data_IF_502312912613
#
_entry.id   IF_502312912613
#
_cell.length_a   1.000
_cell.length_b   1.000
_cell.length_c   1.000
_cell.angle_alpha   90.00
_cell.angle_beta   90.00
_cell.angle_gamma   90.00
#
_symmetry.space_group_name_H-M   'P 1'
#
loop_
_entity.id
_entity.type
_entity.pdbx_description
1 polymer ?
#
# COMPACT_ATOMS: atom_id res chain seq x y z
N UNK A 1 -10.99 -0.94 2.63
CA UNK A 1 -11.84 -0.15 1.20
C UNK A 1 -11.82 -0.93 0.20
N UNK A 2 -11.11 -2.20 0.18
CA UNK A 2 -11.52 -3.38 -0.72
C UNK A 2 -11.26 -4.38 -0.34
N UNK A 3 -11.86 -5.28 -1.22
CA UNK A 3 -12.16 -6.66 -0.93
C UNK A 3 -11.66 -7.69 -1.83
N UNK A 4 -10.33 -7.37 -2.27
CA UNK A 4 -9.60 -7.99 -3.34
C UNK A 4 -9.82 -9.51 -3.03
N UNK A 5 -10.17 -10.26 -4.20
CA UNK A 5 -10.00 -11.59 -4.50
C UNK A 5 -8.91 -12.51 -3.83
N UNK A 6 -7.64 -12.19 -4.27
CA UNK A 6 -6.42 -12.86 -3.86
C UNK A 6 -5.64 -11.81 -2.18
N UNK A 7 -6.82 -11.58 -1.44
CA UNK A 7 -6.31 -10.91 -0.42
C UNK A 7 -5.52 -11.80 0.78
N UNK A 8 -4.31 -11.88 0.90
CA UNK A 8 -3.90 -12.99 2.11
C UNK A 8 -4.35 -12.84 2.83
N UNK A 9 -5.25 -11.96 3.93
CA UNK A 9 -6.52 -11.89 4.88
C UNK A 9 -7.14 -13.39 4.55
N UNK A 10 -7.81 -13.54 3.37
CA UNK A 10 -8.17 -15.03 2.55
C UNK A 10 -7.37 -16.43 2.71
N UNK A 11 -6.20 -16.38 2.74
CA UNK A 11 -5.69 -17.71 2.62
C UNK A 11 -5.18 -18.08 4.21
N UNK A 12 -5.11 -19.49 4.45
CA UNK A 12 -5.09 -19.92 5.92
C UNK A 12 -3.72 -19.67 6.29
N UNK A 13 -2.56 -18.97 6.00
CA UNK A 13 -1.61 -18.02 6.81
C UNK A 13 -1.88 -17.04 6.96
N UNK A 14 -3.04 -16.69 6.07
CA UNK A 14 -2.98 -14.89 6.51
C UNK A 14 -4.64 -14.75 7.39
N UNK A 15 -4.57 -15.53 8.48
CA UNK A 15 -5.50 -15.66 9.52
C UNK A 15 -6.42 -16.48 10.13
N UNK A 16 -6.90 -17.31 10.70
CA UNK A 16 -7.85 -18.16 11.18
C UNK A 16 -9.17 -17.26 11.31
N UNK A 17 -10.09 -17.44 10.59
CA UNK A 17 -11.11 -16.18 10.34
C UNK A 17 -11.85 -16.13 12.04
N UNK A 18 -11.19 -16.84 13.11
CA UNK A 18 -11.62 -15.96 14.59
C UNK A 18 -10.56 -15.80 15.12
N UNK A 19 -9.50 -14.87 14.35
CA UNK A 19 -8.91 -14.06 15.23
C UNK A 19 -7.24 -14.89 16.05
N UNK A 20 -7.75 -15.95 16.06
CA UNK A 20 -7.00 -17.01 16.20
C UNK A 20 -5.37 -16.92 15.68
N UNK A 21 -4.97 -15.85 14.92
CA UNK A 21 -3.42 -16.31 13.85
C UNK A 21 -2.53 -16.80 15.08
N UNK A 22 -1.75 -17.18 14.26
CA UNK A 22 -0.33 -17.89 14.68
C UNK A 22 1.02 -16.33 14.66
N UNK A 23 2.25 -17.17 14.97
CA UNK A 23 3.13 -16.31 15.39
C UNK A 23 3.11 -14.73 14.49
N UNK A 24 2.60 -14.64 13.00
CA UNK A 24 2.48 -13.76 12.03
C UNK A 24 0.82 -13.31 12.23
N UNK A 25 0.32 -13.09 13.18
CA UNK A 25 -1.13 -12.53 12.98
C UNK A 25 -0.87 -10.75 12.95
N UNK A 26 -1.47 -10.57 11.79
CA UNK A 26 -1.47 -8.37 11.79
C UNK A 26 -2.49 -7.86 12.34
N UNK A 27 -3.66 -8.62 12.61
CA UNK A 27 -4.74 -8.57 13.47
C UNK A 27 -4.82 -7.40 14.46
N UNK A 28 -4.75 -6.58 14.75
CA UNK A 28 -5.12 -5.61 16.07
C UNK A 28 -5.94 -5.81 16.93
N UNK A 29 -6.11 -5.67 18.11
CA UNK A 29 -7.04 -5.66 19.20
C UNK A 29 -8.06 -4.22 19.26
N UNK A 30 -7.25 -2.91 18.84
CA UNK A 30 -7.73 -2.12 18.37
C UNK A 30 -6.92 -1.23 17.60
N UNK A 31 -7.18 -0.26 17.45
CA UNK A 31 -6.65 0.95 16.73
C UNK A 31 -5.24 1.63 17.81
N UNK A 32 -4.21 1.46 17.82
CA UNK A 32 -3.32 1.93 18.73
C UNK A 32 -3.00 3.40 17.99
N UNK A 33 -2.75 3.75 19.50
CA UNK A 33 -2.60 5.27 19.99
C UNK A 33 -0.70 5.48 18.80
N UNK A 34 -0.39 7.08 18.73
CA UNK A 34 0.54 7.19 18.41
C UNK A 34 1.60 6.81 19.65
N UNK A 35 1.68 6.76 20.80
CA UNK A 35 2.47 6.55 21.77
C UNK A 35 2.72 5.30 21.81
N UNK A 36 1.77 4.04 21.38
CA UNK A 36 1.48 2.63 21.56
C UNK A 36 2.56 2.18 20.24
N UNK A 37 2.17 2.82 18.94
CA UNK A 37 3.28 2.55 17.86
C UNK A 37 4.91 3.08 17.84
N UNK A 38 5.29 4.23 18.46
CA UNK A 38 6.22 4.82 18.79
C UNK A 38 7.09 3.81 20.07
N UNK A 39 6.27 3.14 20.83
CA UNK A 39 6.91 2.46 22.02
C UNK A 39 7.55 0.55 21.62
N UNK A 40 6.38 0.78 20.66
CA UNK A 40 6.55 -0.53 19.88
C UNK A 40 7.91 -0.62 18.85
N UNK A 41 8.41 0.52 18.70
CA UNK A 41 9.60 0.91 17.30
C UNK A 41 10.65 0.78 18.33
N UNK A 42 10.70 1.59 19.98
CA UNK A 42 11.44 1.27 20.96
C UNK A 42 12.03 0.19 21.49
N UNK A 43 11.02 -0.70 21.57
CA UNK A 43 11.29 -1.97 21.72
C UNK A 43 12.53 -3.08 21.14
N UNK A 44 12.68 -2.02 19.45
CA UNK A 44 13.45 -2.87 18.46
C UNK A 44 14.43 -2.47 18.15
N UNK A 45 15.41 -2.91 17.82
CA UNK A 45 16.95 -2.20 17.12
C UNK A 45 16.87 -1.84 16.17
N UNK A 46 16.74 -0.90 15.47
CA UNK A 46 16.09 -0.30 14.65
C UNK A 46 17.60 0.04 13.61
N UNK A 47 18.90 -0.05 14.16
CA UNK A 47 20.11 0.08 13.59
C UNK A 47 19.70 -1.23 12.84
N UNK A 48 19.10 -2.45 12.70
CA UNK A 48 18.86 -3.37 11.94
C UNK A 48 18.01 -3.09 10.65
N UNK A 49 17.55 -2.50 10.54
CA UNK A 49 16.28 -1.96 9.27
C UNK A 49 16.99 -1.24 8.19
N UNK A 50 16.83 -1.37 7.20
CA UNK A 50 17.24 -1.18 5.83
C UNK A 50 16.00 0.44 5.71
N UNK A 51 14.64 0.06 6.03
CA UNK A 51 13.56 0.41 5.81
C UNK A 51 12.37 0.01 6.38
N UNK A 52 11.23 1.26 6.79
CA UNK A 52 10.05 1.12 7.26
C UNK A 52 9.42 0.95 6.75
N UNK A 53 8.59 -0.11 6.94
CA UNK A 53 6.89 -0.13 5.39
C UNK A 53 5.68 -0.14 6.20
N UNK A 54 4.47 0.93 5.84
CA UNK A 54 3.64 0.58 6.16
C UNK A 54 2.83 -0.04 5.15
N UNK A 55 1.99 -1.43 5.55
CA UNK A 55 1.49 -2.57 4.84
C UNK A 55 0.85 -3.32 6.01
N UNK A 56 0.24 -4.28 5.39
CA UNK A 56 -0.57 -5.29 6.52
C UNK A 56 -1.84 -5.49 5.90
N UNK A 57 -2.90 -5.72 6.92
CA UNK A 57 -4.26 -6.27 6.96
C UNK A 57 -4.52 -4.88 6.83
N UNK A 58 -5.72 -4.36 5.66
CA UNK A 58 -6.37 -2.93 5.35
C UNK A 58 -5.38 -2.05 4.20
N UNK A 59 -5.61 -1.03 4.39
CA UNK A 59 -4.82 0.11 3.54
C UNK A 59 -4.17 0.89 4.42
N UNK A 60 -2.82 1.30 4.62
CA UNK A 60 -2.40 2.53 5.42
C UNK A 60 -3.12 3.84 5.45
N UNK A 61 -3.50 4.58 4.10
CA UNK A 61 -4.58 5.41 3.83
C UNK A 61 -5.68 5.57 4.66
N UNK A 62 -6.05 4.37 5.13
CA UNK A 62 -7.29 4.70 6.16
C UNK A 62 -6.96 5.01 7.24
N UNK A 63 -5.74 5.23 7.95
CA UNK A 63 -5.18 5.85 9.01
C UNK A 63 -4.18 6.66 8.96
N UNK A 64 -4.47 7.69 7.83
CA UNK A 64 -3.73 8.90 7.10
C UNK A 64 -2.57 9.78 8.02
N UNK A 65 -3.78 10.06 8.85
CA UNK A 65 -2.97 10.98 10.11
C UNK A 65 -2.08 10.38 10.84
N UNK A 66 -2.53 9.49 11.23
CA UNK A 66 -1.40 8.11 12.00
C UNK A 66 -0.28 7.96 11.24
N UNK A 67 -0.31 7.59 10.08
CA UNK A 67 0.74 6.99 9.05
C UNK A 67 1.57 8.74 8.79
N UNK A 68 1.13 9.57 8.74
CA UNK A 68 2.00 10.90 8.53
C UNK A 68 2.88 11.21 10.12
N UNK A 69 2.26 11.00 10.83
CA UNK A 69 2.99 11.40 12.30
C UNK A 69 3.76 10.58 12.48
N UNK A 70 3.68 8.83 12.66
CA UNK A 70 4.66 7.89 12.30
C UNK A 70 5.60 8.28 11.58
N UNK A 71 5.49 8.35 10.33
CA UNK A 71 6.32 8.47 9.07
C UNK A 71 7.40 9.51 9.28
N UNK A 72 6.86 11.03 9.79
CA UNK A 72 7.49 12.06 9.92
C UNK A 72 8.65 11.75 11.14
N UNK A 73 8.32 10.96 12.13
CA UNK A 73 8.72 10.56 13.43
C UNK A 73 9.70 9.41 13.36
N UNK A 74 9.42 8.60 12.17
CA UNK A 74 10.94 7.56 11.84
C UNK A 74 11.84 8.29 11.20
N UNK A 75 11.74 9.33 10.30
CA UNK A 75 12.63 9.96 9.53
C UNK A 75 13.55 11.02 10.65
N UNK A 76 12.88 11.43 11.76
CA UNK A 76 13.33 12.20 12.55
C UNK A 76 14.17 11.61 13.52
N UNK A 77 13.81 10.60 14.29
CA UNK A 77 14.86 9.51 15.00
C UNK A 77 15.74 8.24 14.35
N UNK A 78 15.15 8.61 13.52
CA UNK A 78 15.92 6.50 12.53
C UNK A 78 16.83 7.24 11.50
N UNK A 79 16.20 7.99 10.87
CA UNK A 79 16.45 8.66 8.95
C UNK A 79 16.55 7.30 8.24
N UNK A 80 15.90 6.47 8.88
CA UNK A 80 15.51 5.15 7.57
C UNK A 80 14.48 5.96 6.66
N UNK A 81 14.67 5.75 5.34
CA UNK A 81 13.44 5.03 4.47
C UNK A 81 11.99 5.00 4.62
N UNK A 82 11.54 5.43 4.42
CA UNK A 82 9.87 5.13 4.34
C UNK A 82 9.02 4.93 3.13
N UNK A 83 8.56 3.48 3.30
CA UNK A 83 7.54 3.02 2.07
C UNK A 83 6.57 3.21 2.57
N UNK A 84 5.12 3.37 1.82
CA UNK A 84 3.51 3.16 1.72
C UNK A 84 3.65 2.24 1.00
N UNK A 85 2.98 0.86 0.90
CA UNK A 85 2.20 -0.16 0.26
C UNK A 85 0.94 0.08 0.50
N UNK A 86 -0.05 0.79 -0.83
CA UNK A 86 -1.07 1.22 -0.89
C UNK A 86 -2.09 0.67 -1.76
N UNK A 87 -3.31 0.17 -1.49
CA UNK A 87 -4.13 0.27 -3.22
C UNK A 87 -4.37 1.74 -4.27
N UNK A 88 -3.90 2.51 -3.73
CA UNK A 88 -3.80 3.91 -4.36
C UNK A 88 -5.27 4.70 -4.28
N UNK A 89 -5.75 4.34 -3.46
CA UNK A 89 -7.44 5.11 -3.49
C UNK A 89 -7.37 6.04 -2.24
N UNK A 90 -6.30 6.89 -1.53
CA UNK A 90 -6.00 7.30 -0.49
C UNK A 90 -6.98 8.49 -0.36
N UNK A 91 -6.63 9.52 -1.46
CA UNK A 91 -7.15 10.35 -1.91
C UNK A 91 -8.62 10.33 -2.34
N UNK A 92 -9.57 9.35 -2.48
CA UNK A 92 -11.08 8.72 -2.38
C UNK A 92 -11.20 8.63 -0.45
N UNK A 93 -10.19 7.71 -0.25
CA UNK A 93 -10.86 7.56 1.30
C UNK A 93 -10.89 8.85 1.73
N UNK A 94 -9.77 9.59 1.99
CA UNK A 94 -10.02 10.72 2.43
C UNK A 94 -11.02 11.94 2.27
N UNK A 95 -11.55 12.16 1.09
CA UNK A 95 -12.41 13.03 -0.04
C UNK A 95 -11.66 14.07 -0.42
N UNK A 96 -10.14 14.44 -0.23
CA UNK A 96 -9.57 15.40 -0.72
C UNK A 96 -8.11 14.71 -1.06
N UNK A 97 -7.22 14.89 -2.02
CA UNK A 97 -5.87 15.10 -2.56
C UNK A 97 -5.10 15.37 -1.46
N UNK A 98 -4.57 13.94 -1.26
CA UNK A 98 -3.04 13.98 0.09
C UNK A 98 -2.16 13.30 -0.52
N UNK A 99 -1.63 13.24 -1.92
CA UNK A 99 -0.51 13.66 -2.57
C UNK A 99 0.53 14.34 -1.87
N UNK A 100 0.52 15.93 -1.64
CA UNK A 100 1.26 16.90 -1.27
C UNK A 100 1.48 16.18 0.26
N UNK A 101 0.66 15.85 0.92
CA UNK A 101 1.20 15.77 2.37
C UNK A 101 2.35 14.59 2.55
N UNK A 102 2.73 13.63 1.64
CA UNK A 102 3.72 12.66 1.44
C UNK A 102 5.30 13.20 1.29
N UNK A 103 5.40 14.66 1.21
CA UNK A 103 6.61 14.87 0.79
C UNK A 103 7.46 15.23 2.22
N UNK A 104 8.41 15.03 1.63
CA UNK A 104 9.74 14.48 2.73
C UNK A 104 9.11 14.08 3.81
N UNK A 105 8.31 13.05 4.01
CA UNK A 105 7.83 11.93 4.82
C UNK A 105 8.05 10.22 4.25
N UNK A 106 7.90 10.33 2.52
CA UNK A 106 7.73 9.24 2.60
C UNK A 106 8.27 8.93 1.24
N UNK A 107 9.28 7.93 0.82
CA UNK A 107 10.39 8.17 0.38
C UNK A 107 10.13 7.28 -1.46
N UNK A 108 9.08 6.10 -0.52
CA UNK A 108 8.66 5.14 -1.94
C UNK A 108 7.23 5.29 -1.51
N UNK A 109 6.29 5.02 -2.58
CA UNK A 109 4.91 4.66 -2.66
C UNK A 109 5.01 3.57 -3.61
N UNK A 110 4.29 2.16 -3.46
CA UNK A 110 3.95 1.09 -3.71
C UNK A 110 2.75 1.21 -4.11
N UNK A 111 2.05 1.24 -5.13
CA UNK A 111 0.72 1.32 -5.45
C UNK A 111 0.51 -0.06 -6.53
N UNK A 112 -0.75 -0.46 -6.07
CA UNK A 112 -1.41 -2.23 -6.35
C UNK A 112 -1.98 -1.79 -7.88
N UNK A 113 -1.25 -2.38 -8.80
CA UNK A 113 -2.59 -1.73 -10.19
C UNK A 113 -3.07 -3.25 -10.39
N UNK A 114 -2.85 -4.18 -10.04
CA UNK A 114 -3.13 -5.34 -10.46
C UNK A 114 -3.73 -5.91 -11.60
N UNK A 115 -4.41 -5.01 -12.48
CA UNK A 115 -4.57 -5.18 -13.85
C UNK A 115 -4.83 -3.58 -14.77
N UNK A 116 -4.20 -3.97 -15.94
CA UNK A 116 -4.48 -2.46 -17.41
C UNK A 116 -5.93 -2.10 -17.24
N UNK A 117 -6.81 -3.19 -16.88
CA UNK A 117 -8.38 -3.10 -17.08
C UNK A 117 -8.98 -2.49 -16.39
N UNK A 118 -10.21 -1.08 -16.51
CA UNK A 118 -10.78 -1.06 -15.15
C UNK A 118 -11.56 -1.93 -14.71
N UNK A 119 -12.55 -2.62 -15.81
CA UNK A 119 -13.71 -3.47 -15.41
C UNK A 119 -13.02 -5.03 -14.62
N UNK A 120 -11.74 -5.35 -14.82
CA UNK A 120 -11.51 -6.66 -14.09
C UNK A 120 -10.86 -6.13 -13.00
N UNK A 121 -10.19 -4.75 -13.17
CA UNK A 121 -10.16 -3.91 -11.63
C UNK A 121 -11.04 -4.01 -10.69
N UNK A 122 -12.50 -3.80 -11.23
CA UNK A 122 -13.46 -3.57 -10.12
C UNK A 122 -13.86 -4.85 -9.96
N UNK A 123 -13.93 -6.18 -10.35
CA UNK A 123 -13.93 -7.33 -10.42
C UNK A 123 -13.05 -8.12 -9.09
N UNK A 124 -11.65 -7.96 -9.24
CA UNK A 124 -10.95 -8.14 -8.39
C UNK A 124 -10.50 -7.53 -7.09
N UNK A 125 -10.38 -6.17 -7.29
CA UNK A 125 -10.62 -5.27 -6.15
C UNK A 125 -11.64 -5.11 -5.34
N UNK A 126 -12.74 -4.96 -6.06
CA UNK A 126 -13.73 -5.20 -5.29
C UNK A 126 -13.91 -3.55 -3.96
N UNK A 127 -13.95 -2.37 -4.49
CA UNK A 127 -13.70 -1.40 -3.76
C UNK A 127 -15.01 -0.85 -3.64
N UNK A 128 -14.94 -0.11 -2.55
CA UNK A 128 -16.12 0.44 -2.01
C UNK A 128 -16.45 2.07 -2.75
N UNK A 129 -15.57 2.08 -3.56
CA UNK A 129 -15.94 3.71 -4.21
C UNK A 129 -15.82 2.81 -6.07
N UNK A 130 -16.32 1.93 -6.17
CA UNK A 130 -17.29 1.38 -7.44
C UNK A 130 -16.22 1.62 -8.92
N UNK A 131 -16.94 2.41 -9.77
CA UNK A 131 -16.04 2.53 -10.98
C UNK A 131 -15.05 3.39 -10.60
N UNK A 132 -15.01 4.51 -9.82
CA UNK A 132 -14.22 5.86 -9.36
C UNK A 132 -12.73 5.41 -9.01
N UNK A 133 -12.82 4.07 -8.41
CA UNK A 133 -11.67 3.33 -7.71
C UNK A 133 -10.40 3.01 -8.58
N UNK A 134 -10.79 2.79 -9.98
CA UNK A 134 -9.43 2.69 -10.58
C UNK A 134 -9.15 3.95 -11.53
N UNK A 135 -10.04 4.89 -12.18
CA UNK A 135 -9.14 6.35 -12.17
C UNK A 135 -8.79 6.98 -10.93
N UNK A 136 -9.15 6.69 -9.83
CA UNK A 136 -8.73 7.46 -8.59
C UNK A 136 -7.57 6.96 -8.21
N UNK A 137 -6.86 5.57 -8.38
CA UNK A 137 -5.76 5.35 -8.04
C UNK A 137 -4.78 5.47 -9.91
N UNK A 138 -5.10 5.75 -10.94
CA UNK A 138 -3.98 6.21 -11.91
C UNK A 138 -4.23 7.48 -11.48
N UNK A 139 -5.19 8.45 -11.03
CA UNK A 139 -4.74 10.20 -10.47
C UNK A 139 -3.67 10.64 -9.33
N UNK A 140 -3.83 9.07 -8.36
CA UNK A 140 -3.22 9.87 -7.48
C UNK A 140 -1.93 8.93 -7.58
N UNK A 141 -1.62 8.05 -8.24
CA UNK A 141 -0.22 7.75 -8.94
C UNK A 141 0.46 8.91 -9.25
N UNK A 142 -0.09 9.83 -10.45
CA UNK A 142 0.16 11.00 -11.39
C UNK A 142 0.10 12.24 -10.39
N UNK A 143 -0.58 12.04 -9.17
CA UNK A 143 -0.30 13.54 -8.40
C UNK A 143 1.01 13.40 -7.37
N UNK A 144 1.28 11.64 -6.91
CA UNK A 144 2.14 11.64 -5.68
C UNK A 144 3.57 11.31 -5.82
N UNK A 145 3.86 10.90 -7.65
CA UNK A 145 4.83 11.43 -8.11
C UNK A 145 5.60 12.97 -8.37
N UNK A 146 5.18 13.53 -7.90
CA UNK A 146 5.72 14.92 -7.86
C UNK A 146 5.97 15.56 -6.28
N UNK A 147 5.39 14.88 -5.33
CA UNK A 147 6.51 14.79 -4.18
C UNK A 147 6.82 13.23 -3.54
N UNK A 148 7.02 12.65 -3.77
CA UNK A 148 7.37 11.01 -3.68
C UNK A 148 8.70 10.82 -4.88
N UNK A 149 9.86 10.43 -4.05
CA UNK A 149 10.99 10.08 -5.15
C UNK A 149 10.77 8.83 -6.13
N UNK A 150 10.07 7.89 -5.30
CA UNK A 150 10.17 6.99 -5.68
C UNK A 150 8.53 6.26 -5.51
N UNK A 151 7.92 6.15 -7.01
CA UNK A 151 6.40 5.85 -7.27
C UNK A 151 6.76 4.23 -8.09
N UNK A 152 6.16 3.58 -7.77
CA UNK A 152 6.25 1.90 -7.93
C UNK A 152 4.75 1.75 -8.47
N UNK A 153 4.29 1.13 -9.33
CA UNK A 153 2.76 0.65 -9.71
C UNK A 153 3.09 -0.53 -9.62
N UNK A 154 2.73 -1.83 -9.43
CA UNK A 154 2.48 -3.72 -8.71
C UNK A 154 1.56 -4.22 -9.60
N UNK A 155 2.17 -5.40 -10.01
CA UNK A 155 0.97 -6.80 -10.59
C UNK A 155 1.71 -7.85 -9.25
N UNK A 156 0.78 -9.28 -9.43
CA UNK A 156 1.47 -10.13 -8.85
C UNK A 156 1.70 -10.84 -10.04
N UNK A 157 2.80 -11.51 -10.10
CA UNK A 157 2.79 -12.92 -11.41
C UNK A 157 1.82 -14.04 -11.07
N UNK A 158 1.45 -14.44 -12.59
CA UNK A 158 0.67 -15.31 -12.63
C UNK A 158 -1.08 -14.99 -12.53
N UNK A 159 -0.99 -13.74 -12.05
CA UNK A 159 -2.57 -13.05 -11.99
C UNK A 159 -3.32 -12.59 -12.93
N UNK A 160 -2.40 -12.17 -14.09
CA UNK A 160 -2.60 -11.41 -15.29
C UNK A 160 -1.60 -11.85 -16.30
N UNK A 161 -2.31 -12.22 -17.57
CA UNK A 161 -1.28 -12.52 -19.27
C UNK A 161 -0.30 -11.68 -18.78
N UNK A 162 0.90 -12.14 -19.81
CA UNK A 162 1.81 -11.29 -20.27
C UNK A 162 1.30 -10.07 -21.16
N UNK A 163 0.45 -10.38 -21.65
CA UNK A 163 0.25 -8.76 -22.71
C UNK A 163 -0.89 -8.28 -21.64
N UNK A 164 -1.77 -8.23 -20.57
CA UNK A 164 -2.07 -7.53 -19.93
C UNK A 164 -0.61 -6.80 -18.70
N UNK A 165 0.47 -7.42 -18.44
CA UNK A 165 1.75 -6.90 -17.86
C UNK A 165 2.42 -5.98 -18.42
N UNK A 166 2.28 -6.17 -20.26
CA UNK A 166 2.91 -5.49 -20.91
C UNK A 166 1.86 -3.92 -21.03
N UNK A 167 0.39 -4.07 -21.12
CA UNK A 167 -0.50 -2.77 -20.80
C UNK A 167 -0.24 -2.04 -19.61
N UNK A 168 -0.46 -3.17 -18.93
CA UNK A 168 0.49 -2.14 -17.59
C UNK A 168 1.74 -1.49 -17.56
N UNK A 169 2.98 -2.05 -17.55
CA UNK A 169 4.15 -1.05 -18.41
C UNK A 169 3.69 -0.02 -19.02
N UNK A 170 2.65 0.17 -19.74
CA UNK A 170 2.39 1.12 -20.53
C UNK A 170 1.84 2.39 -19.87
N UNK A 171 0.90 1.85 -18.90
CA UNK A 171 0.21 2.99 -18.43
C UNK A 171 1.67 3.52 -17.44
N UNK A 172 2.15 2.50 -16.88
CA UNK A 172 3.18 3.15 -15.94
C UNK A 172 3.86 4.13 -16.86
N UNK A 173 4.49 3.99 -17.46
CA UNK A 173 5.26 4.45 -18.78
C UNK A 173 5.02 6.19 -18.91
N UNK A 174 3.32 6.06 -19.18
CA UNK A 174 2.65 7.27 -19.34
C UNK A 174 2.47 7.58 -18.20
N UNK A 175 2.57 7.33 -17.06
CA UNK A 175 1.70 7.90 -15.78
C UNK A 175 4.00 8.43 -15.28
N UNK A 176 4.92 8.03 -15.97
CA UNK A 176 5.83 8.19 -15.71
C UNK A 176 6.18 7.72 -14.36
N UNK A 177 5.82 6.72 -13.85
CA UNK A 177 5.98 5.97 -12.48
C UNK A 177 6.85 4.65 -12.97
N UNK A 178 7.13 3.81 -12.21
CA UNK A 178 8.05 2.63 -12.43
C UNK A 178 7.02 1.42 -12.12
N UNK A 179 7.14 -0.01 -13.25
CA UNK A 179 6.22 -0.57 -13.07
C UNK A 179 7.51 -1.85 -12.10
N UNK A 180 6.60 -3.20 -11.35
CA UNK A 180 7.19 -4.12 -11.25
C UNK A 180 6.16 -5.34 -10.78
N UNK A 181 6.83 -6.55 -11.21
CA UNK A 181 6.20 -7.66 -10.92
C UNK A 181 6.37 -7.91 -9.76
N UNK A 182 5.52 -8.45 -9.10
CA UNK A 182 6.08 -9.33 -7.36
C UNK A 182 6.01 -10.46 -7.47
N UNK A 183 6.86 -11.26 -7.40
CA UNK A 183 6.65 -12.93 -7.21
C UNK A 183 5.19 -13.00 -6.59
N UNK A 184 4.95 -14.48 -6.55
CA UNK A 184 3.91 -14.86 -6.22
C UNK A 184 4.30 -15.59 -5.01
N UNK A 185 3.89 -15.39 -4.12
CA UNK A 185 4.51 -16.07 -2.61
C UNK A 185 3.46 -17.54 -3.18
N UNK A 186 3.69 -18.43 -2.61
CA UNK A 186 3.31 -19.70 -2.40
C UNK A 186 3.37 -19.70 -0.92
N UNK A 187 1.92 -19.57 0.04
CA UNK A 187 2.11 -19.85 1.58
C UNK A 187 1.63 -21.31 1.76
#
# INVERSE_FOLDING_TARGET
SCACTFCIRQTADGVGQDGEGGENNLWLDHEPSFEEVMAAFDEQDMSRYEEVVFCGYGEPTCAFDMLKRVAAEVKRRYNLPVRVNTNGQGSLICGRDIAPEFEGIVDTVSISLNTPNADEYAAIVRSRFGDAAFPGMLDFAREVRKYVPNVVMTTVETTISHEDEAACQRICDELGVRYRIRAWVNS
#
